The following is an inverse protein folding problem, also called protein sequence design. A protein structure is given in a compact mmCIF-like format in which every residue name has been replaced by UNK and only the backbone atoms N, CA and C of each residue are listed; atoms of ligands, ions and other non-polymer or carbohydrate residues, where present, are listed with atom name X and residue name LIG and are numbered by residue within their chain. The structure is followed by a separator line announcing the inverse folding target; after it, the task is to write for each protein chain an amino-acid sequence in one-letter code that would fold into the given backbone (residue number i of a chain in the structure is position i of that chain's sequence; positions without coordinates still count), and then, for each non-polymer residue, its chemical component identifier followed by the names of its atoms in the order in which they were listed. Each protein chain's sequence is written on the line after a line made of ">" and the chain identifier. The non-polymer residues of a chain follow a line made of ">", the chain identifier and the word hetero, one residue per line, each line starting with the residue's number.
data_IF_358255766407
#
_entry.id   IF_358255766407
#
_cell.length_a   1.000
_cell.length_b   1.000
_cell.length_c   1.000
_cell.angle_alpha   90.00
_cell.angle_beta   90.00
_cell.angle_gamma   90.00
#
_symmetry.space_group_name_H-M   'P 1'
#
loop_
_entity.id
_entity.type
_entity.pdbx_description
1 polymer ?
#
# COMPACT_ATOMS: atom_id res chain seq x y z
N UNK A 1 38.25 -11.53 -52.42
CA UNK A 1 36.98 -10.87 -52.00
C UNK A 1 36.23 -11.21 -50.98
N UNK A 2 36.46 -11.50 -49.60
CA UNK A 2 35.18 -11.61 -48.73
C UNK A 2 35.63 -10.71 -47.58
N UNK A 3 34.72 -9.59 -47.13
CA UNK A 3 35.11 -8.87 -46.21
C UNK A 3 34.36 -9.27 -44.46
N UNK A 4 35.46 -9.70 -44.03
CA UNK A 4 35.36 -9.58 -42.80
C UNK A 4 34.85 -8.45 -42.24
N UNK A 5 33.40 -8.30 -41.97
CA UNK A 5 32.03 -7.47 -41.45
C UNK A 5 32.39 -7.45 -39.67
N UNK A 6 33.46 -6.96 -39.15
CA UNK A 6 33.79 -6.60 -37.63
C UNK A 6 32.13 -6.54 -37.39
N UNK A 7 31.23 -6.69 -36.52
CA UNK A 7 30.12 -6.68 -36.49
C UNK A 7 30.42 -5.90 -35.11
N UNK A 8 30.73 -4.39 -34.80
CA UNK A 8 31.12 -4.05 -33.44
C UNK A 8 29.33 -4.17 -32.48
N UNK A 9 29.53 -5.37 -31.63
CA UNK A 9 28.89 -5.30 -30.69
C UNK A 9 28.57 -4.06 -29.80
N UNK A 10 28.13 -2.93 -30.13
CA UNK A 10 27.52 -1.90 -29.29
C UNK A 10 27.40 -2.76 -27.67
N UNK A 11 27.68 -2.82 -27.03
CA UNK A 11 27.30 -3.06 -25.36
C UNK A 11 26.61 -2.12 -25.29
N UNK A 12 25.57 -1.93 -25.69
CA UNK A 12 24.03 -1.30 -25.01
C UNK A 12 24.32 -1.41 -23.49
N UNK A 13 25.26 -1.28 -22.20
CA UNK A 13 24.75 -0.98 -21.34
C UNK A 13 23.55 -0.88 -21.03
N UNK A 14 22.69 -1.62 -20.81
CA UNK A 14 21.54 -1.49 -20.30
C UNK A 14 21.96 -1.30 -18.51
N UNK A 15 22.04 -0.35 -18.10
CA UNK A 15 21.47 0.14 -16.69
C UNK A 15 20.32 -1.02 -15.95
N UNK A 16 20.82 -2.27 -16.08
CA UNK A 16 19.68 -3.16 -15.15
C UNK A 16 19.84 -2.76 -13.58
N UNK A 17 19.28 -1.91 -13.47
CA UNK A 17 18.78 -1.00 -11.87
C UNK A 17 17.92 -2.38 -11.32
N UNK A 18 18.56 -3.16 -10.50
CA UNK A 18 17.99 -3.85 -9.70
C UNK A 18 16.92 -2.91 -9.12
N UNK A 19 16.01 -2.97 -9.49
CA UNK A 19 14.53 -2.79 -9.07
C UNK A 19 13.54 -3.37 -8.05
N UNK A 20 14.53 -4.95 -7.63
CA UNK A 20 14.05 -5.85 -6.54
C UNK A 20 14.26 -4.96 -4.97
N UNK A 21 15.55 -4.36 -4.69
CA UNK A 21 15.63 -3.94 -3.29
C UNK A 21 14.74 -2.89 -3.21
N UNK A 22 14.24 -1.88 -4.01
CA UNK A 22 13.23 -0.91 -3.89
C UNK A 22 11.95 -0.96 -3.90
N UNK A 23 11.99 -2.41 -4.56
CA UNK A 23 10.35 -2.99 -4.61
C UNK A 23 9.96 -3.59 -3.28
N UNK A 24 11.12 -4.20 -2.66
CA UNK A 24 10.99 -5.12 -1.37
C UNK A 24 10.67 -4.23 -0.46
N UNK A 25 11.33 -2.82 -0.41
CA UNK A 25 11.47 -1.82 0.88
C UNK A 25 10.19 -1.34 0.51
N UNK A 26 9.25 -0.94 -0.81
CA UNK A 26 7.94 -0.46 -1.30
C UNK A 26 6.97 -1.69 -0.55
N UNK A 27 7.09 -2.56 -0.77
CA UNK A 27 6.06 -3.43 -0.22
C UNK A 27 6.23 -3.74 1.38
N UNK A 28 7.38 -3.75 1.98
CA UNK A 28 7.16 -3.60 3.80
C UNK A 28 6.55 -2.13 3.61
N UNK A 29 6.91 -0.90 3.59
CA UNK A 29 6.61 0.03 3.92
C UNK A 29 4.76 -0.08 4.05
N UNK A 30 4.10 -0.58 2.49
CA UNK A 30 2.94 -0.81 2.12
C UNK A 30 2.44 -1.30 3.48
N UNK A 31 2.68 -2.44 3.91
CA UNK A 31 2.64 -3.30 4.45
C UNK A 31 2.34 -2.98 6.03
N UNK A 32 3.24 -2.23 6.45
CA UNK A 32 3.40 -1.52 7.87
C UNK A 32 2.14 -0.18 7.38
N UNK A 33 2.03 0.50 6.34
CA UNK A 33 1.15 1.14 6.42
C UNK A 33 -0.26 0.88 6.58
N UNK A 34 -0.47 -0.40 5.81
CA UNK A 34 -1.78 -1.14 5.77
C UNK A 34 -2.29 -1.37 7.21
N UNK A 35 -1.10 -2.04 7.82
CA UNK A 35 -1.11 -2.33 9.64
C UNK A 35 -1.56 -1.48 10.57
N UNK A 36 -0.75 0.10 10.40
CA UNK A 36 -1.20 1.33 11.04
C UNK A 36 -2.23 1.84 10.79
N UNK A 37 -2.33 1.96 9.17
CA UNK A 37 -3.99 2.59 9.07
C UNK A 37 -5.05 1.14 9.28
N UNK A 38 -5.24 0.24 9.49
CA UNK A 38 -6.15 -0.90 10.01
C UNK A 38 -6.30 -0.77 11.68
N UNK A 39 -5.46 -0.40 12.07
CA UNK A 39 -4.98 -0.28 13.74
C UNK A 39 -6.04 1.29 14.35
N UNK A 40 -5.92 2.01 13.39
CA UNK A 40 -6.20 3.49 13.39
C UNK A 40 -7.56 2.95 13.16
N UNK A 41 -8.29 2.46 11.83
CA UNK A 41 -9.75 2.56 11.38
C UNK A 41 -10.59 1.51 12.28
N UNK A 42 -10.16 0.38 12.93
CA UNK A 42 -11.02 -0.12 13.91
C UNK A 42 -10.90 0.45 15.26
N UNK A 43 -10.10 1.44 15.92
CA UNK A 43 -10.02 1.82 17.06
C UNK A 43 -11.13 2.88 17.22
N UNK A 44 -11.86 2.99 18.42
CA UNK A 44 -13.29 3.28 18.56
C UNK A 44 -13.41 4.68 19.39
N UNK A 45 -11.67 4.86 19.47
CA UNK A 45 -11.70 6.27 19.97
C UNK A 45 -10.59 7.26 19.05
N UNK A 46 -11.26 8.14 18.30
CA UNK A 46 -10.54 9.21 17.73
C UNK A 46 -10.69 10.20 17.99
N UNK A 47 -11.45 10.66 18.56
CA UNK A 47 -11.38 11.75 19.50
C UNK A 47 -12.67 11.85 20.70
N UNK A 48 -12.13 13.13 21.73
CA UNK A 48 -13.26 13.55 22.66
C UNK A 48 -13.51 14.39 22.87
N UNK A 49 -15.06 14.61 22.61
CA UNK A 49 -15.91 16.12 22.62
C UNK A 49 -16.86 15.83 24.31
N UNK A 50 -16.20 16.18 24.84
CA UNK A 50 -16.61 16.48 26.58
C UNK A 50 -16.54 15.32 27.34
N UNK A 51 -17.43 14.31 27.65
CA UNK A 51 -17.62 13.34 28.11
C UNK A 51 -17.88 12.16 27.28
N UNK A 52 -17.96 12.60 25.55
CA UNK A 52 -18.36 11.36 24.33
C UNK A 52 -17.00 11.10 23.84
N UNK A 53 -16.61 9.54 23.91
CA UNK A 53 -15.84 9.50 23.18
C UNK A 53 -16.30 8.81 21.64
N UNK A 54 -15.84 9.82 20.40
CA UNK A 54 -16.15 9.64 19.00
C UNK A 54 -15.27 8.29 18.38
N UNK A 55 -15.59 7.44 17.82
CA UNK A 55 -15.10 6.69 17.04
C UNK A 55 -15.45 6.42 15.60
N UNK A 56 -14.93 6.27 14.60
CA UNK A 56 -15.34 6.22 13.10
C UNK A 56 -16.59 5.47 13.24
N UNK A 57 -17.18 4.38 13.60
CA UNK A 57 -17.89 3.13 13.47
C UNK A 57 -19.31 3.40 14.66
N UNK A 58 -18.90 3.77 15.72
CA UNK A 58 -19.56 3.72 17.01
C UNK A 58 -19.13 4.90 17.87
N UNK A 59 -20.08 5.30 18.38
CA UNK A 59 -20.06 7.04 19.25
C UNK A 59 -20.39 6.41 20.99
N UNK A 60 -18.95 6.14 21.44
CA UNK A 60 -19.90 6.26 22.75
C UNK A 60 -20.15 7.30 23.99
N UNK A 61 -21.40 7.48 24.15
CA UNK A 61 -21.61 8.15 24.94
C UNK A 61 -22.54 8.02 26.75
N UNK A 62 -22.20 9.17 27.38
CA UNK A 62 -22.16 8.42 28.87
C UNK A 62 -23.38 9.04 28.95
N UNK A 63 -23.93 9.89 28.96
CA UNK A 63 -25.14 10.70 28.81
C UNK A 63 -26.35 10.86 26.79
N UNK A 64 -27.27 10.75 27.22
CA UNK A 64 -28.27 11.10 26.10
C UNK A 64 -27.63 12.52 25.70
N UNK A 65 -27.33 12.62 24.52
CA UNK A 65 -27.46 13.95 23.54
C UNK A 65 -27.40 13.90 21.92
N UNK A 66 -28.53 15.43 21.83
CA UNK A 66 -28.76 15.11 20.36
C UNK A 66 -27.75 15.18 19.58
N UNK A 67 -27.81 14.70 18.20
CA UNK A 67 -26.70 14.88 16.80
C UNK A 67 -27.09 15.60 16.50
N UNK A 68 -26.01 16.82 16.77
CA UNK A 68 -26.32 17.87 15.64
C UNK A 68 -24.92 17.71 14.79
N UNK A 69 -24.26 16.93 14.96
CA UNK A 69 -22.76 17.27 13.92
C UNK A 69 -21.92 15.53 12.97
N UNK A 70 -23.23 15.30 12.61
CA UNK A 70 -23.38 13.88 11.91
C UNK A 70 -22.76 13.78 10.77
N UNK A 71 -23.11 14.99 9.39
CA UNK A 71 -22.63 15.22 8.21
C UNK A 71 -20.80 15.32 8.14
N UNK A 72 -20.05 15.68 8.92
CA UNK A 72 -19.03 15.67 9.02
C UNK A 72 -18.36 14.32 9.02
N UNK A 73 -18.68 13.95 9.98
CA UNK A 73 -18.50 12.18 10.78
C UNK A 73 -18.34 11.44 9.44
N UNK A 74 -19.65 11.13 9.09
CA UNK A 74 -19.89 10.80 7.75
C UNK A 74 -19.09 11.07 6.54
N UNK A 75 -18.83 12.20 6.18
CA UNK A 75 -17.89 12.56 4.89
C UNK A 75 -16.11 11.86 5.57
N UNK A 76 -16.15 12.07 6.70
CA UNK A 76 -14.82 11.58 7.70
C UNK A 76 -14.46 9.85 6.95
N UNK A 77 -16.10 9.39 7.58
CA UNK A 77 -15.78 7.73 7.15
C UNK A 77 -15.91 7.41 6.27
N UNK A 78 -16.44 7.96 4.98
CA UNK A 78 -16.32 7.40 3.73
C UNK A 78 -15.00 8.06 3.05
N UNK A 79 -14.43 8.99 3.95
CA UNK A 79 -13.15 9.16 3.03
C UNK A 79 -12.02 8.17 3.46
N UNK A 80 -12.32 7.65 4.70
CA UNK A 80 -11.38 6.55 5.06
C UNK A 80 -11.96 5.16 4.28
N UNK A 81 -12.98 5.31 4.57
CA UNK A 81 -13.39 3.31 3.73
C UNK A 81 -12.83 3.91 2.37
N UNK A 82 -12.92 4.68 1.31
CA UNK A 82 -12.59 4.85 0.37
C UNK A 82 -10.59 4.62 0.28
N UNK A 83 -10.43 5.29 1.09
CA UNK A 83 -8.79 5.04 1.83
C UNK A 83 -7.92 3.42 1.71
N UNK A 84 -9.26 3.11 2.73
CA UNK A 84 -9.01 1.71 2.86
C UNK A 84 -9.02 0.39 1.59
N UNK A 85 -9.96 0.99 0.78
CA UNK A 85 -10.09 0.22 -0.62
C UNK A 85 -8.71 0.10 -1.89
N UNK A 86 -7.89 1.89 -1.55
CA UNK A 86 -7.10 1.85 -2.78
C UNK A 86 -5.90 1.42 -1.82
N UNK A 87 -5.54 1.05 -0.54
CA UNK A 87 -4.33 0.48 0.06
C UNK A 87 -4.43 -0.59 -0.18
N UNK A 88 -5.84 -1.29 -0.19
CA UNK A 88 -6.16 -2.60 -0.41
C UNK A 88 -5.26 -3.40 -1.99
N UNK A 89 -6.17 -2.38 -2.95
CA UNK A 89 -5.74 -2.60 -4.23
C UNK A 89 -3.86 -2.27 -4.44
N UNK A 90 -3.95 -1.35 -3.84
CA UNK A 90 -2.30 -1.08 -4.13
C UNK A 90 -1.36 -2.55 -3.07
N UNK A 91 -1.74 -2.88 -2.19
CA UNK A 91 -1.31 -4.33 -1.39
C UNK A 91 -1.21 -5.66 -2.50
N UNK A 92 -2.32 -5.50 -3.17
CA UNK A 92 -2.65 -6.94 -4.03
C UNK A 92 -1.83 -6.06 -5.14
N UNK A 93 -1.70 -5.49 -6.19
CA UNK A 93 -0.94 -4.80 -7.21
C UNK A 93 0.84 -5.19 -7.07
N UNK A 94 0.87 -4.83 -5.87
CA UNK A 94 2.53 -5.11 -5.34
C UNK A 94 2.67 -6.80 -5.15
N UNK A 95 2.16 -7.12 -4.92
CA UNK A 95 2.04 -8.53 -4.33
C UNK A 95 2.46 -9.25 -5.71
N UNK A 96 1.04 -8.73 -6.59
CA UNK A 96 1.44 -9.72 -7.91
C UNK A 96 2.65 -9.69 -8.63
N UNK A 97 3.14 -8.25 -8.37
CA UNK A 97 4.33 -7.50 -9.06
C UNK A 97 5.36 -8.61 -8.38
N UNK A 98 5.39 -8.69 -7.17
CA UNK A 98 6.66 -9.60 -6.74
C UNK A 98 6.35 -11.02 -6.82
N UNK A 99 5.04 -11.90 -7.05
CA UNK A 99 5.30 -12.55 -7.64
C UNK A 99 5.68 -12.83 -8.80
N UNK A 100 5.21 -12.35 -9.79
CA UNK A 100 5.04 -12.59 -11.11
C UNK A 100 7.08 -12.13 -11.92
N UNK A 101 7.26 -11.76 -10.94
CA UNK A 101 9.10 -11.08 -11.59
C UNK A 101 9.80 -12.25 -10.53
N UNK A 102 9.43 -13.39 -9.65
CA UNK A 102 10.41 -14.57 -9.17
C UNK A 102 10.98 -15.09 -10.64
N UNK A 103 12.02 -14.64 -10.30
CA UNK A 103 13.13 -15.60 -11.83
C UNK A 103 12.91 -16.98 -11.36
N UNK A 104 12.09 -18.07 -12.09
CA UNK A 104 12.36 -19.36 -12.49
C UNK A 104 14.10 -19.17 -12.41
N UNK A 105 14.83 -19.85 -11.33
CA UNK A 105 16.20 -19.91 -11.40
C UNK A 105 16.10 -21.39 -12.25
N UNK A 106 16.74 -20.94 -13.69
CA UNK A 106 17.21 -21.98 -14.48
C UNK A 106 18.73 -22.57 -13.91
N UNK A 107 17.97 -23.55 -13.20
CA UNK A 107 19.38 -24.75 -12.58
C UNK A 107 20.18 -24.91 -13.60
N UNK A 108 21.00 -24.07 -14.25
CA UNK A 108 22.00 -24.42 -15.22
C UNK A 108 23.03 -25.27 -14.55
N UNK A 109 22.63 -26.59 -14.37
CA UNK A 109 23.31 -28.12 -13.89
C UNK A 109 25.23 -27.31 -14.61
N UNK A 110 25.91 -27.41 -13.39
CA UNK A 110 27.48 -27.86 -14.41
C UNK A 110 28.14 -29.10 -13.48
#
# INVERSE_FOLDING_TARGET
>A
MDSHAVKSQQNVAVHTISFRGKAGAIFVLLFFTFALFLVGFITPRWSKIDDTYLGIWENCTCLPHNYAGDAQLIAINSLLAASFLFLLISLLLITIYMCVHTPCQHNTVK
#
